data_IF_076228836713
#
_entry.id   IF_076228836713
#
_cell.length_a   1.000
_cell.length_b   1.000
_cell.length_c   1.000
_cell.angle_alpha   90.00
_cell.angle_beta   90.00
_cell.angle_gamma   90.00
#
_symmetry.space_group_name_H-M   'P 1'
#
loop_
_entity.id
_entity.type
_entity.pdbx_description
1 polymer ?
#
# COMPACT_ATOMS: atom_id res chain seq x y z
N UNK A 1 -4.07 4.95 -5.17
CA UNK A 1 -2.92 5.37 -3.71
C UNK A 1 -2.02 6.98 -4.48
N UNK A 2 -1.86 7.61 -5.89
CA UNK A 2 -1.49 8.18 -6.05
C UNK A 2 -2.33 9.44 -5.89
N UNK A 3 -3.15 9.72 -5.88
CA UNK A 3 -3.64 11.13 -5.65
C UNK A 3 -4.56 11.31 -4.96
N UNK A 4 -3.77 10.55 -3.68
CA UNK A 4 -4.77 10.81 -2.06
C UNK A 4 -4.01 12.21 -1.46
N UNK A 5 -4.76 13.20 -0.78
CA UNK A 5 -3.75 14.22 -0.43
C UNK A 5 -3.27 14.00 0.75
N UNK A 6 -4.12 13.44 1.61
CA UNK A 6 -4.05 12.82 3.11
C UNK A 6 -3.87 10.95 3.10
N UNK A 7 -2.89 10.51 3.85
CA UNK A 7 -3.24 9.07 4.12
C UNK A 7 -3.24 8.70 5.84
N UNK A 8 -3.67 7.71 6.64
CA UNK A 8 -4.30 7.47 7.59
C UNK A 8 -3.35 6.03 7.65
N UNK A 9 -2.66 5.58 8.96
CA UNK A 9 -2.39 4.44 8.40
C UNK A 9 -2.68 3.89 10.00
N UNK A 10 -3.76 2.75 9.81
CA UNK A 10 -4.33 2.23 10.91
C UNK A 10 -3.81 0.75 11.41
N UNK A 11 -3.59 0.79 12.93
CA UNK A 11 -3.21 -0.65 12.76
C UNK A 11 -3.80 -0.83 14.51
N UNK A 12 -4.28 -2.34 14.37
CA UNK A 12 -4.82 -3.07 15.36
C UNK A 12 -6.20 -1.85 16.22
N UNK A 13 -6.89 -0.95 15.00
CA UNK A 13 -7.81 0.25 16.01
C UNK A 13 -7.28 1.31 15.86
N UNK A 14 -5.71 1.76 15.99
CA UNK A 14 -5.19 2.96 16.45
C UNK A 14 -4.50 3.48 15.33
N UNK A 15 -3.81 4.79 15.25
CA UNK A 15 -3.61 5.32 13.85
C UNK A 15 -2.44 5.50 14.37
N UNK A 16 -1.33 4.94 13.58
CA UNK A 16 0.14 4.59 13.45
C UNK A 16 0.76 5.16 12.25
N UNK A 17 0.40 6.21 11.85
CA UNK A 17 1.00 7.15 10.67
C UNK A 17 0.10 7.65 10.13
N UNK A 18 0.55 9.21 9.49
CA UNK A 18 -0.23 10.26 8.49
C UNK A 18 0.68 10.90 7.75
N UNK A 19 0.05 11.14 6.68
CA UNK A 19 0.68 12.19 5.86
C UNK A 19 0.91 11.51 4.62
N UNK A 20 1.50 12.14 3.26
CA UNK A 20 1.33 12.20 1.86
C UNK A 20 2.12 10.46 1.88
N UNK A 21 1.69 10.22 0.57
CA UNK A 21 2.57 9.14 0.21
C UNK A 21 3.72 9.21 -0.08
N UNK A 22 4.56 9.73 -0.39
CA UNK A 22 5.88 9.85 -0.41
C UNK A 22 6.86 10.24 0.98
N UNK A 23 5.53 10.66 2.01
CA UNK A 23 6.64 10.85 3.60
C UNK A 23 6.02 9.11 4.19
N UNK A 24 5.04 8.76 4.18
CA UNK A 24 4.62 7.33 4.63
C UNK A 24 5.80 6.31 4.33
N UNK A 25 5.86 6.08 3.05
CA UNK A 25 6.77 5.49 2.25
C UNK A 25 8.30 5.66 2.72
N UNK A 26 9.05 6.89 2.83
CA UNK A 26 10.07 7.21 3.70
C UNK A 26 9.92 6.57 5.04
N UNK A 27 9.20 7.55 6.00
CA UNK A 27 9.26 6.91 7.38
C UNK A 27 8.20 5.48 8.44
N UNK A 28 7.54 5.47 7.57
CA UNK A 28 6.46 4.59 8.04
C UNK A 28 6.39 3.04 7.85
N UNK A 29 7.29 2.09 8.12
CA UNK A 29 7.43 0.86 8.15
C UNK A 29 5.94 0.09 7.73
N UNK A 30 4.65 0.02 8.88
CA UNK A 30 3.28 -0.35 8.44
C UNK A 30 2.64 0.27 6.92
N UNK A 31 3.49 1.12 6.68
CA UNK A 31 2.37 1.26 5.62
C UNK A 31 3.63 0.94 3.90
N UNK A 32 5.10 0.90 4.42
CA UNK A 32 5.54 0.18 3.61
C UNK A 32 5.22 -1.33 3.17
N UNK A 33 5.28 -1.97 4.55
CA UNK A 33 4.83 -3.19 3.97
C UNK A 33 3.02 -3.41 3.06
N UNK A 34 2.54 -2.73 4.15
CA UNK A 34 1.00 -2.65 3.44
C UNK A 34 1.24 -2.37 1.14
N UNK A 35 2.12 -1.34 1.31
CA UNK A 35 2.07 -1.19 -0.25
C UNK A 35 2.55 -2.28 -1.07
N UNK A 36 3.77 -3.15 0.00
CA UNK A 36 4.88 -4.31 -0.57
C UNK A 36 3.99 -5.32 -1.31
N UNK A 37 2.84 -5.51 -0.51
CA UNK A 37 1.55 -6.59 -0.35
C UNK A 37 0.15 -6.18 -0.92
N UNK A 38 0.22 -5.09 -1.88
CA UNK A 38 -0.61 -4.58 -2.36
C UNK A 38 0.27 -4.78 -3.70
N UNK A 39 1.12 -4.51 -4.51
CA UNK A 39 2.27 -4.73 -5.34
C UNK A 39 2.18 -6.25 -5.78
N UNK A 40 2.46 -7.11 -4.60
CA UNK A 40 2.81 -8.60 -5.15
C UNK A 40 0.96 -9.42 -5.53
N UNK A 41 0.45 -8.62 -4.54
CA UNK A 41 -1.37 -8.74 -4.79
C UNK A 41 -1.53 -8.67 -6.75
N UNK A 42 -1.06 -7.70 -6.98
CA UNK A 42 -1.27 -6.99 -8.55
C UNK A 42 -0.88 -7.35 -9.54
N UNK A 43 0.68 -7.85 -8.89
CA UNK A 43 1.06 -8.42 -10.02
C UNK A 43 0.76 -10.48 -10.55
N UNK A 44 0.97 -10.75 -8.96
CA UNK A 44 -0.23 -12.19 -9.23
C UNK A 44 -2.06 -12.37 -9.64
N UNK A 45 -2.47 -11.13 -9.73
CA UNK A 45 -4.03 -10.73 -10.79
C UNK A 45 -3.32 -10.68 -12.06
N UNK A 46 -2.17 -9.99 -12.49
CA UNK A 46 -2.11 -9.71 -13.57
C UNK A 46 -1.42 -11.18 -14.37
N UNK A 47 -0.92 -11.97 -13.58
CA UNK A 47 -0.11 -13.19 -13.82
C UNK A 47 -1.57 -14.19 -14.12
N UNK A 48 -2.12 -14.40 -13.66
CA UNK A 48 -3.00 -15.40 -13.42
C UNK A 48 -4.36 -15.21 -14.45
N UNK A 49 -4.09 -13.77 -14.85
CA UNK A 49 -5.39 -12.94 -16.14
C UNK A 49 -4.36 -13.36 -17.39
N UNK A 50 -3.32 -13.50 -17.86
CA UNK A 50 -2.61 -13.68 -19.22
C UNK A 50 -2.58 -14.92 -18.96
N UNK A 51 -2.88 -16.03 -18.28
CA UNK A 51 -2.91 -17.34 -18.37
C UNK A 51 -3.85 -18.31 -18.66
N UNK A 52 -4.97 -17.59 -18.83
CA UNK A 52 -6.37 -18.03 -18.95
C UNK A 52 -7.18 -17.82 -20.17
N UNK A 53 -6.16 -17.18 -21.23
CA UNK A 53 -6.19 -16.67 -22.61
C UNK A 53 -5.57 -17.98 -23.55
#
# INVERSE_FOLDING_TARGET
MADADLIIVLDEGEVVGQGTHAQLKAENKTYQQIVDSQIQKGDEERASRTKKD
#
